data_IF_570546667964
#
_entry.id   IF_570546667964
#
_cell.length_a   1.000
_cell.length_b   1.000
_cell.length_c   1.000
_cell.angle_alpha   90.00
_cell.angle_beta   90.00
_cell.angle_gamma   90.00
#
_symmetry.space_group_name_H-M   'P 1'
#
loop_
_entity.id
_entity.type
_entity.pdbx_description
1 polymer ?
#
# COMPACT_ATOMS: atom_id res chain seq x y z
N UNK A 1 3.39 7.08 4.62
CA UNK A 1 4.57 7.09 3.23
C UNK A 1 5.61 8.01 3.54
N UNK A 2 6.42 7.80 3.22
CA UNK A 2 7.64 8.95 2.77
C UNK A 2 7.77 9.43 1.26
N UNK A 3 8.22 10.37 1.18
CA UNK A 3 8.26 10.94 -0.11
C UNK A 3 6.93 11.01 -0.59
N UNK A 4 5.68 11.11 -0.10
CA UNK A 4 4.21 10.58 -0.80
C UNK A 4 3.60 11.98 -1.38
N UNK A 5 3.13 11.77 -2.95
CA UNK A 5 2.52 12.45 -3.73
C UNK A 5 1.09 12.42 -3.85
N UNK A 6 0.55 12.81 -3.80
CA UNK A 6 -1.09 12.99 -3.94
C UNK A 6 -1.92 13.31 -5.06
N UNK A 7 -2.73 12.66 -6.00
CA UNK A 7 -2.99 12.81 -6.95
C UNK A 7 -4.57 13.19 -6.95
N UNK A 8 -5.62 13.89 -7.12
CA UNK A 8 -7.01 13.83 -7.45
C UNK A 8 -7.59 13.11 -8.41
N UNK A 9 -8.58 12.48 -8.22
CA UNK A 9 -9.50 11.63 -9.65
C UNK A 9 -10.10 12.12 -9.99
N UNK A 10 -10.98 13.65 -9.30
CA UNK A 10 -12.15 13.67 -9.33
C UNK A 10 -12.32 15.15 -8.67
N UNK A 11 -13.17 16.34 -8.92
CA UNK A 11 -13.05 17.71 -8.35
C UNK A 11 -13.18 17.59 -7.16
N UNK A 12 -13.77 16.50 -6.62
CA UNK A 12 -14.18 16.92 -5.15
C UNK A 12 -13.70 16.00 -4.80
N UNK A 13 -12.40 15.79 -5.18
CA UNK A 13 -10.72 15.13 -4.18
C UNK A 13 -11.49 14.01 -3.46
N UNK A 14 -12.32 13.74 -3.65
CA UNK A 14 -12.93 12.39 -2.92
C UNK A 14 -12.10 10.80 -3.14
N UNK A 15 -11.71 10.96 -4.37
CA UNK A 15 -10.67 9.62 -4.68
C UNK A 15 -9.66 10.20 -5.05
N UNK A 16 -8.34 9.42 -4.43
CA UNK A 16 -7.21 10.05 -4.92
C UNK A 16 -6.06 9.08 -4.54
N UNK A 17 -4.88 9.13 -5.68
CA UNK A 17 -3.81 8.44 -5.67
C UNK A 17 -2.79 8.97 -5.09
N UNK A 18 -2.57 7.72 -3.85
CA UNK A 18 -0.62 8.17 -3.01
C UNK A 18 0.28 7.56 -3.72
N UNK A 19 1.51 8.00 -3.94
CA UNK A 19 2.87 7.11 -4.74
C UNK A 19 3.56 7.86 -3.74
N UNK A 20 4.27 6.55 -2.70
CA UNK A 20 5.18 7.03 -1.73
C UNK A 20 5.60 5.80 -1.52
N UNK A 21 6.36 5.75 -0.03
CA UNK A 21 7.87 4.74 0.32
C UNK A 21 6.93 4.50 1.60
N UNK A 22 6.82 3.19 1.39
CA UNK A 22 6.02 2.53 2.88
C UNK A 22 7.15 2.02 3.66
N UNK A 23 6.82 2.01 4.91
CA UNK A 23 7.36 0.60 5.20
C UNK A 23 6.67 -0.57 5.43
N UNK A 24 7.24 -1.58 4.81
CA UNK A 24 6.41 -2.93 5.67
C UNK A 24 6.83 -3.64 6.86
N UNK A 25 5.91 -4.43 7.58
CA UNK A 25 6.05 -4.86 8.63
C UNK A 25 8.24 -5.90 8.95
N UNK A 26 8.74 -5.95 7.78
CA UNK A 26 9.77 -6.30 7.99
C UNK A 26 11.01 -4.58 8.23
N UNK A 27 10.33 -3.40 8.24
CA UNK A 27 11.20 -2.57 7.89
C UNK A 27 11.84 -1.80 7.44
N UNK A 28 11.10 -2.52 6.03
CA UNK A 28 12.22 -1.68 5.30
C UNK A 28 11.40 -0.97 3.97
N UNK A 29 11.62 0.07 3.43
CA UNK A 29 11.01 1.40 2.70
C UNK A 29 10.70 0.20 1.24
N UNK A 30 9.41 -0.27 0.55
CA UNK A 30 9.39 -0.18 0.05
C UNK A 30 8.31 1.00 -1.24
N UNK A 31 8.62 1.07 -2.65
CA UNK A 31 6.96 1.77 -3.65
C UNK A 31 6.11 1.46 -3.26
N UNK A 32 5.04 2.06 -3.05
CA UNK A 32 3.72 1.46 -3.35
C UNK A 32 2.76 2.59 -3.82
N UNK A 33 2.04 2.37 -4.17
CA UNK A 33 0.57 2.88 -5.10
C UNK A 33 -0.54 2.91 -4.08
N UNK A 34 -1.64 3.90 -3.43
CA UNK A 34 -2.81 3.55 -2.70
C UNK A 34 -3.53 4.57 -3.54
N UNK A 35 -4.74 3.83 -3.52
CA UNK A 35 -5.82 4.35 -4.44
C UNK A 35 -6.93 4.00 -2.85
N UNK A 36 -6.98 5.95 -2.48
CA UNK A 36 -7.83 5.51 -1.53
C UNK A 36 -9.58 6.34 -1.51
N UNK A 37 -10.43 6.52 -0.62
CA UNK A 37 -11.74 7.34 -0.82
C UNK A 37 -12.01 7.87 0.70
N UNK A 38 -11.61 9.09 1.01
CA UNK A 38 -12.28 9.60 1.64
C UNK A 38 -11.86 9.18 3.50
N UNK A 39 -11.63 8.16 3.41
CA UNK A 39 -11.30 7.25 4.71
C UNK A 39 -9.27 6.70 4.91
N UNK A 40 -8.79 6.78 6.38
CA UNK A 40 -7.96 6.18 6.46
C UNK A 40 -7.50 4.79 5.47
N UNK A 41 -8.27 4.05 5.26
CA UNK A 41 -7.82 2.80 4.40
C UNK A 41 -7.70 3.18 3.00
N UNK A 42 -7.17 2.33 2.04
CA UNK A 42 -7.00 2.28 0.74
C UNK A 42 -6.70 0.86 0.16
N UNK A 43 -6.72 0.76 -1.21
CA UNK A 43 -6.14 0.03 -1.90
C UNK A 43 -4.78 -0.04 -2.13
N UNK A 44 -3.85 -0.89 -1.72
CA UNK A 44 -2.53 -0.57 -1.99
C UNK A 44 -2.16 -1.67 -2.87
N UNK A 45 -1.46 -0.98 -3.96
CA UNK A 45 -0.77 -1.79 -4.45
C UNK A 45 0.69 -1.60 -4.94
N UNK A 46 1.75 -2.85 -4.81
CA UNK A 46 3.20 -3.24 -5.02
C UNK A 46 3.24 -2.67 -6.69
N UNK A 47 4.45 -2.61 -7.23
CA UNK A 47 5.11 -1.82 -8.36
C UNK A 47 3.85 -3.66 -9.48
N UNK A 48 4.34 -4.20 -8.94
CA UNK A 48 3.91 -5.82 -9.46
C UNK A 48 2.77 -5.64 -9.82
N UNK A 49 1.41 -5.34 -8.57
CA UNK A 49 0.24 -5.47 -8.63
C UNK A 49 -0.02 -3.87 -9.55
N UNK A 50 0.77 -2.87 -9.06
CA UNK A 50 0.19 -1.88 -10.07
C UNK A 50 0.18 -1.93 -11.33
N UNK A 51 1.35 -2.55 -12.14
CA UNK A 51 1.77 -2.72 -13.11
C UNK A 51 0.84 -3.74 -13.91
N UNK A 52 -0.09 -4.83 -12.99
CA UNK A 52 -0.97 -5.90 -13.51
C UNK A 52 -2.54 -4.88 -13.87
N UNK A 53 -2.46 -3.84 -13.02
CA UNK A 53 -3.48 -2.50 -12.63
C UNK A 53 -3.58 -2.36 -13.96
N UNK A 54 -2.50 -1.57 -14.22
CA UNK A 54 -2.51 -0.49 -15.90
C UNK A 54 -2.64 -1.22 -16.54
N UNK A 55 -2.44 -2.62 -16.94
CA UNK A 55 -2.33 -4.16 -17.93
C UNK A 55 -3.99 -4.07 -18.10
N UNK A 56 -4.90 -3.99 -17.28
CA UNK A 56 -6.12 -4.38 -17.21
C UNK A 56 -6.99 -2.73 -17.58
N UNK A 57 -6.88 -1.73 -17.32
CA UNK A 57 -7.51 -0.55 -17.76
C UNK A 57 -8.06 -0.50 -18.71
N UNK A 58 -7.17 -0.97 -19.96
CA UNK A 58 -8.28 -0.85 -20.95
C UNK A 58 -9.73 -1.55 -21.38
N UNK A 59 -9.50 -2.92 -20.23
CA UNK A 59 -10.81 -3.79 -20.76
C UNK A 59 -11.48 -3.28 -19.56
N UNK A 60 -11.42 -2.11 -18.54
CA UNK A 60 -12.05 -1.47 -17.84
C UNK A 60 -13.11 -0.01 -18.42
N UNK A 61 -12.00 0.23 -19.35
CA UNK A 61 -12.40 1.40 -20.10
C UNK A 61 -13.65 0.87 -20.84
N UNK A 62 -13.29 -0.16 -21.72
CA UNK A 62 -14.30 -0.63 -22.55
C UNK A 62 -15.66 -0.63 -21.70
N UNK A 63 -15.32 -1.21 -20.59
CA UNK A 63 -16.74 -1.84 -20.07
C UNK A 63 -17.65 -0.95 -19.73
N UNK A 64 -16.64 0.63 -19.27
CA UNK A 64 -17.63 1.87 -18.51
C UNK A 64 -18.05 2.21 -19.87
N UNK A 65 -17.22 2.09 -20.72
CA UNK A 65 -17.91 2.90 -22.18
C UNK A 65 -18.83 2.07 -23.39
N UNK A 66 -19.21 1.05 -23.13
CA UNK A 66 -19.90 -0.06 -23.91
C UNK A 66 -21.38 0.50 -23.72
N UNK A 67 -22.34 0.71 -24.75
CA UNK A 67 -23.47 0.05 -24.14
C UNK A 67 -24.08 -1.48 -24.20
N UNK A 68 -23.30 -2.09 -24.50
CA UNK A 68 -23.99 -3.27 -24.38
C UNK A 68 -23.74 -3.84 -22.95
N UNK A 69 -24.86 -4.47 -22.79
CA UNK A 69 -25.15 -4.98 -21.61
C UNK A 69 -24.29 -6.51 -21.38
N UNK A 70 -23.37 -6.67 -22.02
CA UNK A 70 -22.46 -8.06 -21.25
C UNK A 70 -21.89 -8.51 -20.63
N UNK A 71 -22.04 -9.59 -20.32
CA UNK A 71 -21.26 -9.74 -18.66
C UNK A 71 -20.27 -9.66 -18.69
N UNK A 72 -19.65 -8.76 -17.91
CA UNK A 72 -18.14 -8.73 -17.88
C UNK A 72 -17.47 -9.45 -16.82
N UNK A 73 -16.06 -10.75 -16.84
CA UNK A 73 -15.86 -11.07 -15.81
C UNK A 73 -14.96 -10.35 -15.16
N UNK A 74 -14.78 -10.40 -13.48
CA UNK A 74 -14.24 -9.85 -12.46
C UNK A 74 -12.62 -10.15 -12.94
N UNK A 75 -11.69 -9.23 -12.57
CA UNK A 75 -10.41 -9.23 -13.02
C UNK A 75 -9.80 -9.74 -11.05
N UNK A 76 -8.64 -10.46 -10.98
CA UNK A 76 -8.27 -10.44 -9.76
C UNK A 76 -6.61 -10.11 -9.81
N UNK A 77 -5.96 -9.46 -9.10
CA UNK A 77 -4.56 -8.91 -8.92
C UNK A 77 -4.48 -9.30 -7.60
N UNK A 78 -3.42 -10.39 -7.41
CA UNK A 78 -3.04 -10.62 -5.73
C UNK A 78 -4.54 -10.73 -4.93
N UNK A 79 -4.50 -10.28 -4.01
CA UNK A 79 -5.70 -9.90 -2.96
C UNK A 79 -6.52 -8.89 -3.30
N UNK A 80 -6.57 -8.33 -4.69
CA UNK A 80 -7.59 -7.22 -5.07
C UNK A 80 -8.47 -8.25 -6.19
N UNK A 81 -10.26 -7.93 -5.87
CA UNK A 81 -10.97 -8.25 -6.64
C UNK A 81 -11.19 -6.57 -7.30
N UNK A 82 -11.19 -6.47 -8.72
CA UNK A 82 -11.81 -5.92 -9.58
C UNK A 82 -12.90 -6.17 -10.19
N UNK A 83 -14.57 -5.75 -10.28
CA UNK A 83 -15.44 -5.98 -10.02
C UNK A 83 -16.40 -4.85 -11.04
N UNK A 84 -17.56 -5.44 -12.11
CA UNK A 84 -17.91 -4.21 -12.75
C UNK A 84 -19.08 -4.47 -12.12
N UNK A 85 -19.91 -3.11 -12.00
CA UNK A 85 -20.68 -2.91 -11.33
C UNK A 85 -22.11 -1.82 -11.78
N UNK A 86 -23.01 -1.84 -11.28
CA UNK A 86 -23.70 -0.52 -11.39
C UNK A 86 -23.90 0.22 -10.09
N UNK A 87 -23.70 1.58 -9.90
CA UNK A 87 -23.81 2.56 -8.65
C UNK A 87 -24.72 3.69 -9.20
N UNK A 88 -25.48 4.20 -8.64
CA UNK A 88 -26.32 5.67 -8.95
C UNK A 88 -26.94 5.43 -10.61
N UNK A 89 -26.95 3.73 -10.94
CA UNK A 89 -27.94 4.14 -11.99
C UNK A 89 -26.76 3.90 -13.73
N UNK A 90 -25.18 4.38 -12.81
CA UNK A 90 -24.05 4.14 -14.42
C UNK A 90 -23.32 3.58 -14.03
N UNK A 91 -23.01 2.61 -15.02
CA UNK A 91 -21.65 1.76 -15.32
C UNK A 91 -20.39 2.28 -14.05
N UNK A 92 -20.29 1.18 -13.24
CA UNK A 92 -18.67 1.40 -12.44
C UNK A 92 -17.96 0.26 -12.11
N UNK A 93 -16.36 0.61 -11.34
CA UNK A 93 -15.54 -0.47 -11.37
C UNK A 93 -15.96 -0.42 -9.40
N UNK A 94 -15.68 -1.44 -8.99
CA UNK A 94 -15.67 -1.95 -7.76
C UNK A 94 -14.11 -2.31 -7.70
N UNK A 95 -13.44 -2.07 -6.85
CA UNK A 95 -12.12 -2.13 -6.08
C UNK A 95 -11.89 -2.65 -4.47
N UNK A 96 -11.63 -4.35 -4.59
CA UNK A 96 -12.16 -4.75 -3.08
C UNK A 96 -10.84 -5.32 -2.59
N UNK A 97 -10.42 -5.74 -1.36
CA UNK A 97 -9.92 -7.05 -0.91
C UNK A 97 -10.78 -8.09 -0.95
N UNK A 98 -10.22 -9.13 -1.81
CA UNK A 98 -10.42 -10.40 -1.26
C UNK A 98 -10.73 -10.57 -0.02
N UNK A 99 -12.21 -11.00 0.86
CA UNK A 99 -11.85 -11.71 1.76
C UNK A 99 -11.65 -13.05 1.99
N UNK A 100 -10.51 -13.54 2.70
CA UNK A 100 -9.33 -14.69 2.88
C UNK A 100 -10.66 -16.14 2.57
N UNK A 101 -12.16 -15.55 3.30
CA UNK A 101 -13.24 -16.45 3.14
C UNK A 101 -13.36 -17.03 1.55
N UNK A 102 -13.85 -16.43 0.96
CA UNK A 102 -13.16 -16.95 -0.41
C UNK A 102 -12.93 -18.23 -1.06
N UNK A 103 -11.57 -17.92 -0.27
CA UNK A 103 -11.05 -19.26 -1.14
C UNK A 103 -11.24 -20.84 -0.61
N UNK A 104 -11.76 -20.89 0.37
CA UNK A 104 -11.97 -21.89 1.08
C UNK A 104 -13.63 -22.36 0.32
N UNK A 105 -14.47 -21.12 0.16
CA UNK A 105 -15.75 -21.67 -0.40
C UNK A 105 -15.67 -22.39 -1.92
N UNK A 106 -14.66 -21.71 -2.50
CA UNK A 106 -14.55 -21.97 -4.38
C UNK A 106 -13.92 -23.56 -4.39
N UNK A 107 -13.37 -23.99 -2.96
CA UNK A 107 -12.69 -25.43 -3.11
C UNK A 107 -13.68 -26.53 -3.48
N UNK A 108 -14.59 -25.91 -1.98
CA UNK A 108 -15.85 -27.02 -1.68
C UNK A 108 -16.81 -27.21 -2.99
N UNK A 109 -16.88 -26.21 -3.80
CA UNK A 109 -17.87 -26.55 -4.89
C UNK A 109 -17.36 -27.40 -6.00
N UNK A 110 -15.76 -27.72 -5.70
CA UNK A 110 -15.31 -28.29 -7.19
C UNK A 110 -15.73 -29.93 -6.49
N UNK A 111 -15.86 -30.10 -5.46
CA UNK A 111 -16.02 -31.68 -4.98
C UNK A 111 -17.32 -32.26 -4.70
N UNK A 112 -18.35 -31.79 -4.94
CA UNK A 112 -19.60 -31.99 -4.39
C UNK A 112 -20.67 -32.73 -5.44
N UNK A 113 -20.54 -33.88 -6.58
CA UNK A 113 -21.36 -33.89 -7.61
C UNK A 113 -21.89 -35.65 -7.10
N UNK A 114 -22.57 -35.90 -6.68
CA UNK A 114 -23.63 -36.85 -6.66
C UNK A 114 -25.14 -36.84 -5.91
N UNK A 115 -26.11 -36.44 -6.60
CA UNK A 115 -27.04 -37.26 -6.63
C UNK A 115 -28.02 -37.35 -5.37
N UNK A 116 -29.13 -36.33 -5.42
CA UNK A 116 -30.55 -37.14 -5.43
C UNK A 116 -31.98 -35.44 -5.62
N UNK A 117 -32.58 -35.79 -6.34
CA UNK A 117 -34.07 -35.20 -6.52
C UNK A 117 -34.83 -36.03 -4.87
N UNK A 118 -35.57 -35.05 -4.54
CA UNK A 118 -37.20 -34.77 -4.95
C UNK A 118 -37.82 -33.62 -4.13
N UNK A 119 -38.63 -33.40 -4.18
CA UNK A 119 -40.28 -32.22 -3.43
C UNK A 119 -40.11 -30.93 -2.71
N UNK A 120 -41.05 -30.58 -3.42
CA UNK A 120 -41.84 -28.84 -3.11
C UNK A 120 -41.15 -28.14 -2.23
N UNK A 121 -41.68 -26.51 -2.87
CA UNK A 121 -41.84 -25.48 -2.22
C UNK A 121 -42.07 -24.67 -1.02
N UNK A 122 -40.97 -23.75 -0.94
CA UNK A 122 -41.13 -22.52 -0.64
C UNK A 122 -40.75 -21.53 -1.26
N UNK A 123 -41.07 -20.57 -1.75
CA UNK A 123 -40.70 -19.08 -2.49
C UNK A 123 -40.62 -18.21 -1.47
N UNK A 124 -39.10 -18.51 -1.72
CA UNK A 124 -38.75 -17.28 -1.12
C UNK A 124 -37.52 -16.59 -2.14
N UNK A 125 -37.66 -15.67 -1.97
CA UNK A 125 -36.24 -15.28 -3.38
C UNK A 125 -34.91 -14.95 -2.98
N UNK A 126 -34.03 -15.25 -3.04
CA UNK A 126 -32.84 -15.34 -2.38
C UNK A 126 -32.11 -14.15 -2.12
N UNK A 127 -32.62 -13.48 -0.73
CA UNK A 127 -31.78 -12.38 -0.03
C UNK A 127 -29.77 -12.48 -0.62
N UNK A 128 -29.89 -11.70 -1.48
CA UNK A 128 -28.65 -10.78 -2.01
C UNK A 128 -28.12 -10.77 -0.67
N UNK A 129 -27.85 -11.44 0.36
CA UNK A 129 -26.47 -11.04 1.33
C UNK A 129 -25.25 -10.20 0.33
N UNK A 130 -25.65 -8.89 0.83
CA UNK A 130 -24.59 -7.88 0.48
C UNK A 130 -23.71 -8.61 1.07
N UNK A 131 -22.58 -8.32 -0.04
CA UNK A 131 -21.12 -8.71 0.64
C UNK A 131 -20.64 -7.28 1.16
N UNK A 132 -20.11 -7.28 2.37
CA UNK A 132 -19.59 -6.94 3.07
C UNK A 132 -18.40 -6.21 2.89
N UNK A 133 -17.62 -5.69 2.00
CA UNK A 133 -15.97 -5.98 1.59
C UNK A 133 -15.61 -4.66 2.85
N UNK A 134 -14.75 -5.29 3.84
CA UNK A 134 -13.48 -4.13 4.64
C UNK A 134 -12.94 -3.17 3.89
N UNK A 135 -12.43 -2.78 2.94
CA UNK A 135 -12.30 -1.95 2.10
C UNK A 135 -12.96 -2.34 0.75
N UNK A 136 -13.81 -1.12 -0.06
CA UNK A 136 -14.07 -0.96 -1.48
C UNK A 136 -14.03 0.25 -1.86
N UNK A 137 -13.92 0.45 -3.13
CA UNK A 137 -13.63 1.06 -3.70
C UNK A 137 -14.33 1.33 -5.01
N UNK A 138 -15.35 2.71 -5.30
CA UNK A 138 -16.32 2.36 -6.70
C UNK A 138 -16.03 3.59 -7.83
N UNK A 139 -15.28 3.04 -8.63
CA UNK A 139 -14.84 4.16 -9.77
C UNK A 139 -16.35 4.47 -10.96
N UNK A 140 -16.74 5.12 -10.84
CA UNK A 140 -17.77 5.66 -12.24
C UNK A 140 -16.55 6.37 -13.54
N UNK A 141 -17.18 6.32 -14.54
CA UNK A 141 -16.17 6.94 -15.83
C UNK A 141 -15.26 8.19 -15.90
N UNK A 142 -15.77 9.16 -14.86
CA UNK A 142 -15.07 10.35 -14.31
C UNK A 142 -13.83 10.18 -13.50
N UNK A 143 -14.28 9.16 -12.37
CA UNK A 143 -13.31 9.16 -11.45
C UNK A 143 -12.05 8.35 -12.00
N UNK A 144 -12.32 7.44 -13.16
CA UNK A 144 -11.73 6.28 -14.16
C UNK A 144 -10.84 7.02 -15.10
N UNK A 145 -11.22 8.24 -15.56
CA UNK A 145 -10.68 9.20 -16.51
C UNK A 145 -9.80 10.05 -15.82
N UNK A 146 -10.28 10.36 -14.50
CA UNK A 146 -9.24 11.31 -13.37
C UNK A 146 -7.74 10.39 -13.63
N UNK A 147 -7.77 8.92 -13.17
CA UNK A 147 -6.72 8.07 -13.17
C UNK A 147 -5.93 7.66 -13.87
N UNK A 148 -6.42 7.82 -15.59
CA UNK A 148 -6.35 7.58 -16.76
C UNK A 148 -4.94 9.17 -17.36
N UNK A 149 -5.64 9.77 -16.26
CA UNK A 149 -4.93 11.71 -17.11
C UNK A 149 -3.73 11.06 -16.31
N UNK A 150 -3.60 10.57 -15.36
CA UNK A 150 -2.41 10.98 -13.75
C UNK A 150 -1.56 9.55 -13.77
N UNK A 151 -1.64 8.56 -15.06
CA UNK A 151 -0.95 7.05 -14.82
C UNK A 151 0.05 7.50 -15.35
N UNK A 152 0.72 7.83 -16.22
CA UNK A 152 1.79 8.11 -16.32
C UNK A 152 2.94 9.23 -15.54
N UNK A 153 2.48 10.30 -14.66
CA UNK A 153 3.31 10.63 -13.80
C UNK A 153 3.27 9.90 -12.54
N UNK A 154 2.10 8.77 -12.02
CA UNK A 154 2.15 7.78 -11.37
C UNK A 154 3.32 6.82 -11.24
N UNK A 155 3.16 6.40 -12.85
CA UNK A 155 4.92 5.66 -13.31
C UNK A 155 6.35 6.19 -13.06
N UNK A 156 5.85 7.53 -13.87
CA UNK A 156 7.32 8.25 -13.61
C UNK A 156 7.63 8.28 -12.11
N UNK A 157 6.66 9.04 -11.02
CA UNK A 157 7.13 8.85 -9.57
C UNK A 157 7.35 7.38 -8.73
N UNK A 158 6.80 6.46 -9.13
CA UNK A 158 6.73 5.18 -8.63
C UNK A 158 8.37 4.63 -9.12
N UNK A 159 8.70 4.91 -10.65
CA UNK A 159 9.77 4.74 -10.84
C UNK A 159 11.17 6.09 -10.61
N UNK A 160 10.64 6.88 -10.01
CA UNK A 160 11.77 7.44 -9.12
C UNK A 160 12.20 6.73 -7.78
N UNK A 161 10.99 6.65 -7.26
CA UNK A 161 11.16 6.23 -5.83
C UNK A 161 11.43 4.54 -5.63
N UNK A 162 11.49 3.61 -6.49
CA UNK A 162 12.20 2.30 -6.75
C UNK A 162 13.72 2.80 -7.06
N UNK A 163 14.50 3.53 -7.49
CA UNK A 163 15.58 3.83 -7.44
C UNK A 163 16.01 4.76 -5.80
N UNK A 164 15.20 5.32 -5.04
CA UNK A 164 15.68 5.62 -3.95
C UNK A 164 15.84 4.97 -3.31
N UNK A 165 14.79 3.93 -3.25
CA UNK A 165 14.40 2.71 -1.98
C UNK A 165 15.68 2.19 -1.19
N UNK A 166 16.65 1.58 -2.08
CA UNK A 166 18.08 1.05 -1.42
C UNK A 166 18.66 2.26 -0.51
N UNK A 167 18.90 3.38 -0.65
CA UNK A 167 19.47 4.29 -0.82
C UNK A 167 18.51 5.05 1.20
N UNK A 168 17.90 5.04 0.94
CA UNK A 168 16.81 5.44 2.06
C UNK A 168 16.51 4.24 3.11
N UNK A 169 16.56 2.56 2.45
CA UNK A 169 17.15 1.55 3.57
C UNK A 169 18.32 1.42 4.09
N UNK A 170 19.20 1.95 3.22
CA UNK A 170 20.77 2.25 3.57
C UNK A 170 20.93 3.29 5.04
N UNK A 171 20.08 4.69 4.98
CA UNK A 171 20.17 5.35 5.69
C UNK A 171 19.72 5.19 6.73
N UNK A 172 18.34 4.53 7.09
CA UNK A 172 17.53 4.19 8.21
C UNK A 172 18.21 2.81 8.77
N UNK A 173 18.87 1.66 8.01
CA UNK A 173 19.60 0.91 8.75
C UNK A 173 20.72 1.37 9.27
N UNK A 174 21.47 2.31 8.15
CA UNK A 174 23.45 3.28 9.25
C UNK A 174 22.97 3.83 10.73
N UNK A 175 21.61 4.62 10.34
CA UNK A 175 20.95 5.44 11.33
C UNK A 175 21.19 4.68 12.59
N UNK A 176 20.04 3.43 12.52
CA UNK A 176 19.87 2.20 13.87
C UNK A 176 21.24 1.82 14.16
N UNK A 177 22.60 0.87 13.51
CA UNK A 177 23.50 0.92 13.64
C UNK A 177 24.12 2.14 14.38
N UNK A 178 24.36 3.61 14.09
CA UNK A 178 24.97 4.07 14.79
C UNK A 178 24.16 4.84 16.42
N UNK A 179 23.18 4.65 16.41
CA UNK A 179 22.28 4.92 17.60
C UNK A 179 22.66 3.84 18.67
N UNK A 180 22.86 2.51 18.15
CA UNK A 180 22.94 1.19 18.56
C UNK A 180 24.69 1.40 19.52
N UNK A 181 25.55 2.09 18.48
CA UNK A 181 26.94 1.59 19.21
C UNK A 181 27.43 2.71 20.05
N UNK A 182 26.30 3.58 20.05
CA UNK A 182 26.32 4.47 21.18
C UNK A 182 25.43 4.62 22.64
N UNK A 183 24.67 3.70 22.36
CA UNK A 183 24.19 2.99 23.71
C UNK A 183 24.94 2.30 24.79
N UNK A 184 24.59 2.19 25.90
CA UNK A 184 25.11 1.84 27.06
C UNK A 184 24.62 0.15 27.12
N UNK A 185 25.98 -0.61 27.50
CA UNK A 185 26.00 -1.86 27.41
C UNK A 185 24.59 -2.56 28.34
N UNK A 186 24.03 -1.65 29.55
CA UNK A 186 23.28 -1.92 30.10
C UNK A 186 21.95 -2.13 29.79
N UNK A 187 20.95 -1.76 30.64
CA UNK A 187 19.39 -1.80 30.68
C UNK A 187 19.11 -0.56 29.18
N UNK A 188 18.61 -0.67 28.91
CA UNK A 188 17.90 0.26 27.69
C UNK A 188 16.70 0.24 27.69
N UNK A 189 15.95 1.28 27.74
CA UNK A 189 14.44 2.24 27.48
C UNK A 189 14.50 2.88 26.49
N UNK A 190 13.12 3.21 26.04
CA UNK A 190 12.93 4.64 25.40
C UNK A 190 13.38 5.65 25.52
N UNK A 191 13.99 6.24 26.66
CA UNK A 191 14.12 7.48 26.81
C UNK A 191 16.39 7.55 26.99
N UNK A 192 16.74 6.48 27.54
CA UNK A 192 17.82 6.23 27.07
C UNK A 192 18.42 6.32 25.31
N UNK A 193 17.56 5.71 24.21
CA UNK A 193 17.63 6.22 23.52
C UNK A 193 17.46 6.99 22.69
N UNK A 194 16.32 7.85 23.43
CA UNK A 194 16.41 9.48 23.14
C UNK A 194 17.17 10.58 23.22
N UNK A 195 18.04 10.25 24.61
CA UNK A 195 19.09 10.69 25.28
C UNK A 195 20.08 10.97 24.31
N UNK A 196 20.15 9.72 23.83
CA UNK A 196 21.64 9.20 23.34
C UNK A 196 22.07 9.37 22.03
N UNK A 197 20.82 10.13 21.39
CA UNK A 197 20.32 10.22 19.92
C UNK A 197 20.59 12.29 19.93
N UNK A 198 19.90 12.48 21.33
CA UNK A 198 20.04 13.70 20.79
C UNK A 198 21.30 14.61 21.65
N UNK A 199 22.23 13.42 22.27
CA UNK A 199 23.47 13.89 23.06
C UNK A 199 24.51 13.62 21.93
N UNK A 200 24.51 13.35 20.55
CA UNK A 200 25.50 12.92 19.53
C UNK A 200 24.89 12.90 18.40
N UNK A 201 23.75 13.81 18.45
CA UNK A 201 22.82 14.15 17.13
C UNK A 201 24.29 14.50 15.93
N UNK A 202 25.14 15.33 15.82
CA UNK A 202 26.15 15.47 15.43
C UNK A 202 26.79 14.72 14.27
N UNK A 203 27.24 13.69 15.34
CA UNK A 203 28.22 12.90 15.03
C UNK A 203 27.50 11.56 14.41
N UNK A 204 25.66 11.23 14.85
CA UNK A 204 25.49 10.70 14.09
C UNK A 204 24.98 10.69 12.53
N UNK A 205 24.77 11.95 12.85
CA UNK A 205 24.38 12.62 11.34
C UNK A 205 25.64 12.46 10.28
N UNK A 206 26.58 13.04 11.09
CA UNK A 206 27.62 12.92 9.84
C UNK A 206 28.19 11.52 9.62
N UNK A 207 28.01 9.97 10.67
CA UNK A 207 28.92 9.32 10.24
C UNK A 207 27.89 8.42 9.52
N UNK A 208 26.17 8.37 9.95
CA UNK A 208 25.61 8.06 8.30
C UNK A 208 25.49 8.92 7.17
N UNK A 209 26.24 9.93 6.58
CA UNK A 209 26.18 10.50 5.87
C UNK A 209 27.48 10.10 5.10
N UNK A 210 28.51 9.44 5.78
CA UNK A 210 29.78 9.17 5.54
C UNK A 210 29.80 7.64 5.31
N UNK A 211 28.86 7.11 5.23
CA UNK A 211 28.58 5.68 5.26
C UNK A 211 27.72 5.90 3.29
N UNK A 212 27.00 6.71 3.05
CA UNK A 212 26.54 7.05 2.15
C UNK A 212 26.75 7.48 0.74
N UNK A 213 27.11 6.39 -0.54
CA UNK A 213 28.50 6.88 -1.49
C UNK A 213 27.39 7.74 -2.61
N UNK A 214 26.03 7.75 -2.45
CA UNK A 214 25.17 8.62 -3.17
C UNK A 214 25.33 10.20 -3.08
N UNK A 215 25.80 10.61 -3.65
CA UNK A 215 25.96 12.59 -3.72
C UNK A 215 24.66 13.04 -3.95
N UNK A 216 23.65 12.64 -5.21
CA UNK A 216 22.49 12.78 -5.36
C UNK A 216 21.87 12.66 -4.59
N UNK A 217 21.62 11.31 -3.40
CA UNK A 217 20.50 10.89 -2.42
C UNK A 217 21.23 12.02 -1.13
N UNK A 218 22.40 12.26 -1.38
CA UNK A 218 22.98 13.26 -0.14
C UNK A 218 22.28 14.69 -0.13
N UNK A 219 22.89 15.19 -1.22
CA UNK A 219 22.06 16.60 -1.66
C UNK A 219 21.22 16.84 -1.51
N UNK A 220 20.14 16.12 -2.32
CA UNK A 220 18.24 16.15 -2.82
C UNK A 220 17.64 15.80 -1.15
N UNK A 221 17.97 14.78 -0.55
CA UNK A 221 16.82 14.00 -0.01
C UNK A 221 17.71 13.56 1.43
N UNK A 222 19.06 13.30 2.11
CA UNK A 222 19.17 12.90 2.86
C UNK A 222 18.40 13.87 4.47
N UNK A 223 18.84 15.00 4.30
CA UNK A 223 18.32 15.97 5.30
C UNK A 223 16.68 15.65 5.34
N UNK A 224 16.17 15.54 4.61
CA UNK A 224 14.44 15.13 4.95
C UNK A 224 14.12 13.95 5.10
N UNK A 225 14.86 12.58 5.11
CA UNK A 225 15.13 11.36 5.42
C UNK A 225 15.47 11.12 6.59
N UNK A 226 16.27 12.03 7.41
CA UNK A 226 17.40 11.89 8.00
C UNK A 226 15.90 12.47 9.09
N UNK A 227 15.59 14.01 9.48
CA UNK A 227 14.94 14.06 10.07
C UNK A 227 13.61 13.60 10.29
N UNK A 228 12.68 13.33 9.13
CA UNK A 228 11.64 12.28 9.28
C UNK A 228 11.76 10.69 9.61
N UNK A 229 13.40 10.51 9.84
CA UNK A 229 13.50 8.90 10.53
C UNK A 229 13.74 9.13 12.29
N UNK A 230 14.13 10.25 12.58
CA UNK A 230 14.35 10.76 14.23
C UNK A 230 13.03 11.34 14.17
N UNK A 231 11.94 11.76 13.91
CA UNK A 231 10.97 12.65 14.25
C UNK A 231 9.75 12.06 14.22
N UNK A 232 9.48 11.23 13.21
CA UNK A 232 7.98 10.93 12.89
C UNK A 232 8.01 9.82 12.92
N UNK A 233 8.89 8.83 12.73
CA UNK A 233 9.06 7.28 12.75
C UNK A 233 10.38 6.76 14.32
N UNK A 234 10.65 8.01 14.81
CA UNK A 234 11.50 7.68 16.13
C UNK A 234 10.88 6.54 17.29
N UNK A 235 9.69 6.06 17.29
CA UNK A 235 9.13 5.18 17.90
C UNK A 235 9.25 3.57 17.43
N UNK A 236 9.18 3.83 16.08
CA UNK A 236 9.65 2.42 14.90
C UNK A 236 11.21 2.08 15.38
N UNK A 237 12.21 3.25 15.31
CA UNK A 237 13.43 2.86 15.26
C UNK A 237 13.43 2.20 16.81
N UNK A 238 13.00 2.89 18.25
CA UNK A 238 12.98 2.59 19.28
C UNK A 238 12.74 1.09 19.06
N UNK A 239 11.68 0.78 18.88
CA UNK A 239 11.36 -0.47 18.96
C UNK A 239 12.20 -1.38 18.34
N UNK A 240 12.67 -1.23 17.09
CA UNK A 240 13.12 -1.95 16.31
C UNK A 240 14.67 -2.03 17.24
N UNK A 241 15.59 -1.12 17.86
CA UNK A 241 16.45 -1.11 18.48
C UNK A 241 16.11 -2.28 20.04
N UNK A 242 15.28 -2.11 20.27
CA UNK A 242 14.52 -2.68 21.86
C UNK A 242 14.38 -4.26 21.15
N UNK A 243 13.97 -4.77 20.73
CA UNK A 243 13.85 -5.86 19.88
C UNK A 243 14.95 -6.23 19.52
N UNK A 244 15.67 -5.58 18.80
CA UNK A 244 17.21 -6.35 18.52
C UNK A 244 18.10 -6.97 20.05
N UNK A 245 17.96 -5.86 21.07
CA UNK A 245 18.73 -6.31 22.03
C UNK A 245 18.06 -7.46 23.10
N UNK A 246 17.24 -7.78 22.62
CA UNK A 246 16.00 -8.60 23.47
C UNK A 246 16.72 -10.32 23.20
N UNK A 247 16.68 -10.16 21.54
CA UNK A 247 17.41 -11.04 20.48
C UNK A 247 18.37 -11.73 20.75
N UNK A 248 19.23 -11.17 21.49
CA UNK A 248 21.16 -11.12 22.26
C UNK A 248 21.29 -11.66 23.55
N UNK A 249 19.98 -11.46 24.47
CA UNK A 249 19.95 -11.56 25.85
C UNK A 249 19.49 -13.10 25.84
#
# INVERSE_FOLDING_TARGET
MLFTTTYGLNNSHTKTIHVGLQRTNEGIFKPLVKLSENSADGIYFDAESWKQFRDNMGYMNEYLTSDNRTKTNSVIIKNISISFTTSYGAKSILLAYKDEEEGLRSMENISGNLRKEEVASDSTPPSKKRRTFAVAIVMQKTTFLGLQNIVKCVDAHLKQLESLTDNVNKCAQYLIREIELKLPVSYVNQEIIKLTLRGNYDEIDRNVRTQINDLTFLDMYFNIIFLELISLRYNEISYIILSNRESFA
#
